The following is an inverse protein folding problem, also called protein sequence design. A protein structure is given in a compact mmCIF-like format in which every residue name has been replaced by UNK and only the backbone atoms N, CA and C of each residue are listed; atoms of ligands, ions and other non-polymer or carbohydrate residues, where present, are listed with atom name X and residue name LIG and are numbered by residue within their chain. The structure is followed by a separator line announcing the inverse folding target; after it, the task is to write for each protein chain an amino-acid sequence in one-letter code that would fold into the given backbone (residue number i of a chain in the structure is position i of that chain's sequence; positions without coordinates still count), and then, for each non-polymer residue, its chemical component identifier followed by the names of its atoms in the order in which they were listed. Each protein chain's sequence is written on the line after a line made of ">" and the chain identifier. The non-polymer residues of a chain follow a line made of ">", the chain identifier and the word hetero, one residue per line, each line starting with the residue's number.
data_IF_808700329867
#
_entry.id   IF_808700329867
#
_cell.length_a   1.000
_cell.length_b   1.000
_cell.length_c   1.000
_cell.angle_alpha   90.00
_cell.angle_beta   90.00
_cell.angle_gamma   90.00
#
_symmetry.space_group_name_H-M   'P 1'
#
loop_
_entity.id
_entity.type
_entity.pdbx_description
1 polymer ?
#
# COMPACT_ATOMS: atom_id res chain seq x y z
N UNK A 1 -76.51 -12.66 -36.36
CA UNK A 1 -77.32 -12.16 -35.47
C UNK A 1 -76.41 -11.37 -34.32
N UNK A 2 -76.53 -9.77 -34.45
CA UNK A 2 -77.42 -9.15 -34.20
C UNK A 2 -76.84 -8.88 -32.74
N UNK A 3 -75.86 -7.68 -32.56
CA UNK A 3 -76.31 -6.50 -32.14
C UNK A 3 -76.77 -5.59 -30.73
N UNK A 4 -75.72 -5.68 -30.35
CA UNK A 4 -75.48 -4.12 -28.82
C UNK A 4 -77.04 -3.60 -28.33
N UNK A 5 -76.73 -2.98 -27.36
CA UNK A 5 -75.73 -2.26 -26.17
C UNK A 5 -76.44 -1.86 -25.14
N UNK A 6 -75.77 -1.85 -24.28
CA UNK A 6 -76.31 -0.52 -23.04
C UNK A 6 -74.89 -0.51 -21.83
N UNK A 7 -74.40 1.08 -22.52
CA UNK A 7 -74.83 2.66 -21.73
C UNK A 7 -74.31 2.45 -20.33
N UNK A 8 -73.53 3.76 -19.82
CA UNK A 8 -72.61 4.15 -18.65
C UNK A 8 -73.57 5.30 -18.02
N UNK A 9 -73.81 5.05 -16.91
CA UNK A 9 -72.64 6.56 -15.95
C UNK A 9 -72.95 6.14 -14.81
N UNK A 10 -72.32 7.06 -13.71
CA UNK A 10 -71.47 8.47 -14.23
C UNK A 10 -70.29 8.90 -13.18
N UNK A 11 -69.30 9.58 -13.30
CA UNK A 11 -68.14 10.44 -12.29
C UNK A 11 -68.39 10.76 -11.38
N UNK A 12 -67.62 10.67 -10.17
CA UNK A 12 -67.45 11.54 -9.00
C UNK A 12 -67.27 10.94 -7.95
N UNK A 13 -65.76 11.13 -7.28
CA UNK A 13 -65.79 11.87 -5.91
C UNK A 13 -64.02 11.59 -5.78
N UNK A 14 -63.48 12.78 -6.17
CA UNK A 14 -61.77 12.80 -5.75
C UNK A 14 -61.96 12.80 -3.94
N UNK A 15 -61.32 11.82 -3.46
CA UNK A 15 -60.35 11.74 -1.93
C UNK A 15 -58.88 12.29 -2.31
N UNK A 16 -58.93 12.97 -1.44
CA UNK A 16 -57.35 13.26 -1.38
C UNK A 16 -56.90 12.42 -0.14
N UNK A 17 -55.71 12.20 -1.06
CA UNK A 17 -54.90 11.04 0.83
C UNK A 17 -53.47 11.72 0.11
N UNK A 18 -53.57 12.60 1.20
CA UNK A 18 -51.93 13.13 1.05
C UNK A 18 -50.77 11.98 1.85
N UNK A 19 -49.94 11.36 1.23
CA UNK A 19 -48.93 10.57 1.44
C UNK A 19 -48.08 10.95 2.96
N UNK A 20 -48.40 10.68 3.72
CA UNK A 20 -47.56 10.92 5.40
C UNK A 20 -46.51 10.36 4.87
N UNK A 21 -45.31 11.15 5.11
CA UNK A 21 -44.04 10.90 4.78
C UNK A 21 -43.86 9.92 5.42
N UNK A 22 -43.21 8.96 5.43
CA UNK A 22 -42.22 7.96 5.87
C UNK A 22 -40.99 8.16 6.51
N UNK A 23 -40.88 7.86 8.01
CA UNK A 23 -40.12 8.57 8.51
C UNK A 23 -38.96 7.57 8.39
N UNK A 24 -38.02 7.85 7.37
CA UNK A 24 -36.57 7.90 6.39
C UNK A 24 -35.76 7.63 7.99
N UNK A 25 -35.66 6.80 8.88
CA UNK A 25 -34.41 6.22 9.92
C UNK A 25 -32.89 7.21 9.21
N UNK A 26 -32.06 7.48 10.23
CA UNK A 26 -30.62 8.09 9.20
C UNK A 26 -30.20 6.92 8.63
N UNK A 27 -29.64 7.22 7.30
CA UNK A 27 -29.04 5.97 6.54
C UNK A 27 -28.17 5.69 7.25
N UNK A 28 -27.84 4.77 7.46
CA UNK A 28 -26.44 4.14 7.99
C UNK A 28 -25.08 5.20 7.29
N UNK A 29 -23.97 5.28 7.59
CA UNK A 29 -22.71 6.43 6.73
C UNK A 29 -22.71 5.03 5.86
N UNK A 30 -22.51 5.93 4.38
CA UNK A 30 -21.92 5.16 3.12
C UNK A 30 -20.94 4.42 3.45
N UNK A 31 -19.95 4.41 4.11
CA UNK A 31 -19.09 4.35 4.32
C UNK A 31 -18.74 3.11 6.11
N UNK A 32 -20.11 2.03 5.73
CA UNK A 32 -20.02 1.30 7.43
C UNK A 32 -19.17 0.08 6.48
N UNK A 33 -17.71 -0.88 6.40
CA UNK A 33 -17.37 -1.42 6.58
C UNK A 33 -16.61 -2.77 7.73
N UNK A 34 -17.61 -4.19 7.77
CA UNK A 34 -17.49 -4.79 9.30
C UNK A 34 -16.15 -5.19 9.24
N UNK A 35 -15.11 -4.73 9.02
CA UNK A 35 -13.42 -4.72 9.01
C UNK A 35 -12.74 -3.80 8.45
N UNK A 36 -11.58 -3.82 8.89
CA UNK A 36 -10.66 -2.34 8.71
C UNK A 36 -8.89 -3.00 8.70
N UNK A 37 -8.08 -2.24 8.00
CA UNK A 37 -6.65 -2.47 8.41
C UNK A 37 -6.32 -1.28 9.37
N UNK A 38 -5.69 -1.26 10.63
CA UNK A 38 -4.83 -0.17 11.32
C UNK A 38 -3.80 -0.08 11.13
N UNK A 39 -3.55 0.96 10.41
CA UNK A 39 -2.14 1.56 9.73
C UNK A 39 -1.43 2.38 11.35
N UNK A 40 -0.18 1.91 11.26
CA UNK A 40 0.39 2.53 12.60
C UNK A 40 1.61 3.51 11.48
N UNK A 41 1.29 4.58 11.83
CA UNK A 41 2.59 5.47 11.00
C UNK A 41 3.93 5.98 11.95
N UNK A 42 3.35 5.50 13.57
CA UNK A 42 4.60 5.15 14.04
C UNK A 42 5.05 4.35 13.90
N UNK A 43 4.94 2.80 13.73
CA UNK A 43 5.42 2.04 13.56
C UNK A 43 6.68 2.24 12.42
N UNK A 44 5.97 2.86 11.19
CA UNK A 44 6.60 3.31 9.89
C UNK A 44 7.86 4.28 10.19
N UNK A 45 7.34 5.25 11.05
CA UNK A 45 8.55 5.90 11.15
C UNK A 45 9.72 5.19 12.01
N UNK A 46 9.18 4.53 13.11
CA UNK A 46 10.82 3.92 13.91
C UNK A 46 11.12 2.77 12.87
N UNK A 47 10.35 2.19 12.10
CA UNK A 47 10.96 1.49 11.26
C UNK A 47 12.02 1.68 9.71
N UNK A 48 11.79 3.05 9.95
CA UNK A 48 12.48 3.90 8.78
C UNK A 48 13.60 4.33 9.65
N UNK A 49 13.61 4.70 11.08
CA UNK A 49 15.06 4.96 11.89
C UNK A 49 15.56 3.63 12.07
N UNK A 50 15.23 2.79 12.44
CA UNK A 50 16.06 1.58 12.21
C UNK A 50 17.25 1.41 10.99
N UNK A 51 16.09 1.30 9.77
CA UNK A 51 16.52 1.11 8.82
C UNK A 51 17.76 1.97 8.06
N UNK A 52 17.35 3.42 8.71
CA UNK A 52 18.61 4.08 8.35
C UNK A 52 19.70 4.34 9.17
N UNK A 53 19.64 3.41 10.55
CA UNK A 53 20.69 3.01 11.33
C UNK A 53 21.66 2.34 10.72
N UNK A 54 20.65 1.21 10.22
CA UNK A 54 20.87 -0.45 9.21
C UNK A 54 22.26 0.39 7.82
N UNK A 55 21.18 1.09 7.38
CA UNK A 55 22.14 1.69 6.24
C UNK A 55 23.83 2.72 6.47
N UNK A 56 23.80 3.03 7.47
CA UNK A 56 24.97 3.46 7.72
C UNK A 56 24.92 5.07 7.06
N UNK A 57 25.51 5.73 6.54
CA UNK A 57 26.11 6.60 5.70
C UNK A 57 25.69 6.35 4.58
N UNK A 58 24.56 5.54 3.85
CA UNK A 58 24.19 5.43 2.89
C UNK A 58 22.59 6.30 3.20
N UNK A 59 21.80 6.94 2.19
CA UNK A 59 20.52 7.65 2.58
C UNK A 59 19.44 6.57 1.94
N UNK A 60 18.38 6.81 2.74
CA UNK A 60 17.11 6.19 2.37
C UNK A 60 16.17 6.48 1.63
N UNK A 61 15.99 5.30 0.46
CA UNK A 61 14.97 5.25 -0.68
C UNK A 61 13.18 4.26 0.09
N UNK A 62 12.82 4.86 0.91
CA UNK A 62 11.64 4.62 1.07
C UNK A 62 10.33 3.69 -0.17
N UNK A 63 10.26 2.82 -0.37
CA UNK A 63 9.47 2.65 -1.78
C UNK A 63 8.21 2.17 -1.25
N UNK A 64 7.54 2.74 -1.38
CA UNK A 64 6.03 3.07 -1.46
C UNK A 64 4.72 2.77 -2.39
N UNK A 65 5.40 2.26 -3.41
CA UNK A 65 4.65 1.46 -4.51
C UNK A 65 3.58 0.65 -4.22
N UNK A 66 3.09 0.29 -5.23
CA UNK A 66 1.69 -0.51 -4.86
C UNK A 66 0.80 -0.35 -3.50
N UNK A 67 0.52 1.14 -3.43
CA UNK A 67 -0.38 1.92 -2.58
C UNK A 67 0.36 1.79 -1.14
N UNK A 68 1.79 1.96 -1.17
CA UNK A 68 2.40 1.63 0.33
C UNK A 68 2.65 0.10 0.69
N UNK A 69 2.13 -1.05 -0.32
CA UNK A 69 2.50 -2.14 -0.09
C UNK A 69 0.92 -2.18 0.87
N UNK A 70 0.05 -1.96 0.10
CA UNK A 70 -1.37 -1.88 1.09
C UNK A 70 -1.74 -0.95 2.05
N UNK A 71 -0.47 -0.41 3.01
CA UNK A 71 -0.52 0.40 3.54
C UNK A 71 -1.40 2.45 3.44
N UNK A 72 -1.55 2.35 1.97
CA UNK A 72 -1.79 3.79 2.04
C UNK A 72 -0.60 4.70 1.63
N UNK A 73 -0.57 5.09 0.28
CA UNK A 73 0.66 5.77 -0.13
C UNK A 73 0.97 6.90 0.38
N UNK A 74 0.14 7.93 0.71
CA UNK A 74 0.46 9.44 1.12
C UNK A 74 0.60 9.17 2.59
N UNK A 75 -0.11 8.35 3.49
CA UNK A 75 0.06 8.41 4.75
C UNK A 75 1.48 8.27 5.47
N UNK A 76 1.84 6.79 4.47
CA UNK A 76 3.09 6.06 4.73
C UNK A 76 4.06 6.53 4.04
N UNK A 77 3.95 7.24 3.06
CA UNK A 77 5.21 8.07 2.66
C UNK A 77 5.67 9.40 3.51
N UNK A 78 4.34 9.97 4.05
CA UNK A 78 4.66 11.21 4.61
C UNK A 78 5.45 10.60 5.87
N UNK A 79 4.97 9.16 6.91
CA UNK A 79 5.23 8.68 7.71
C UNK A 79 6.73 8.29 7.71
N UNK A 80 7.29 7.83 6.45
CA UNK A 80 8.61 7.33 6.18
C UNK A 80 9.65 8.86 6.03
N UNK A 81 9.13 9.48 5.52
CA UNK A 81 9.85 10.65 5.30
C UNK A 81 10.52 10.98 6.89
N UNK A 82 9.43 11.62 7.45
CA UNK A 82 9.42 12.06 9.04
C UNK A 82 10.55 11.01 9.89
N UNK A 83 10.49 9.50 9.32
CA UNK A 83 11.88 8.43 10.03
C UNK A 83 13.31 8.65 9.26
N UNK A 84 12.92 9.46 8.73
CA UNK A 84 14.37 10.24 7.73
C UNK A 84 14.34 9.65 6.64
N UNK A 85 14.05 9.04 5.71
CA UNK A 85 14.05 8.88 4.82
C UNK A 85 14.12 9.82 3.56
N UNK A 86 15.24 10.01 3.20
CA UNK A 86 14.82 11.66 1.90
C UNK A 86 14.83 10.86 0.71
N UNK A 87 14.62 9.84 -0.03
CA UNK A 87 14.13 9.61 -0.91
C UNK A 87 13.07 8.71 -1.19
N UNK A 88 11.84 8.88 -1.96
CA UNK A 88 10.52 7.83 -2.52
C UNK A 88 11.09 6.90 -3.81
N UNK A 89 10.29 5.61 -3.67
CA UNK A 89 10.50 4.63 -4.77
C UNK A 89 9.11 4.52 -4.56
N UNK A 90 8.65 4.71 -6.44
CA UNK A 90 6.92 3.98 -6.98
C UNK A 90 7.26 2.87 -8.00
N UNK A 91 6.47 2.42 -8.33
CA UNK A 91 6.69 1.64 -9.84
C UNK A 91 6.14 2.29 -10.67
N UNK A 92 5.06 2.87 -10.73
CA UNK A 92 4.14 3.54 -11.84
C UNK A 92 4.27 4.79 -11.72
N UNK A 93 3.88 5.64 -12.75
CA UNK A 93 3.56 6.85 -12.88
C UNK A 93 2.50 7.42 -12.52
N UNK A 94 1.57 7.10 -12.16
CA UNK A 94 0.53 8.03 -11.24
C UNK A 94 0.79 7.78 -10.04
N UNK A 95 1.72 7.06 -9.36
CA UNK A 95 1.84 6.80 -7.98
C UNK A 95 3.19 7.86 -7.92
N UNK A 96 4.02 8.10 -8.37
CA UNK A 96 5.34 9.42 -8.71
C UNK A 96 4.13 10.50 -8.62
N UNK A 97 3.48 10.48 -9.47
CA UNK A 97 2.45 12.05 -9.70
C UNK A 97 1.98 12.22 -8.37
N UNK A 98 0.78 11.45 -7.56
CA UNK A 98 0.33 11.45 -6.88
C UNK A 98 0.90 12.32 -5.21
N UNK A 99 2.36 11.47 -5.28
CA UNK A 99 3.11 12.14 -4.73
C UNK A 99 3.18 13.66 -4.64
N UNK A 100 4.15 14.18 -5.53
CA UNK A 100 3.89 15.84 -6.20
C UNK A 100 2.82 16.17 -5.91
N UNK A 101 1.87 15.61 -6.34
CA UNK A 101 0.41 16.33 -6.19
C UNK A 101 0.08 16.33 -5.12
N UNK A 102 0.21 15.71 -4.14
CA UNK A 102 0.16 15.94 -2.46
C UNK A 102 0.88 16.68 -1.98
N UNK A 103 1.75 17.33 -2.43
CA UNK A 103 2.83 18.49 -1.89
C UNK A 103 4.16 17.69 -1.75
N UNK A 104 4.10 16.64 -1.92
CA UNK A 104 5.88 16.51 -1.22
C UNK A 104 6.39 16.90 -2.60
N UNK A 105 7.52 18.34 -1.98
CA UNK A 105 8.02 18.89 -2.69
C UNK A 105 9.33 18.22 -3.07
N UNK A 106 10.28 18.73 -4.04
CA UNK A 106 11.80 18.29 -4.08
C UNK A 106 12.84 18.81 -3.56
N UNK A 107 12.19 19.72 -2.96
CA UNK A 107 13.38 19.89 -1.58
C UNK A 107 12.70 19.28 -0.12
N UNK A 108 12.02 18.37 -0.11
CA UNK A 108 11.62 17.15 1.20
C UNK A 108 11.74 15.93 0.96
N UNK A 109 11.97 15.24 -0.42
CA UNK A 109 11.84 14.36 -0.85
C UNK A 109 12.64 14.44 -2.43
N UNK A 110 13.50 12.84 -2.67
CA UNK A 110 13.50 12.97 -4.16
C UNK A 110 12.78 11.89 -4.63
N UNK A 111 12.03 11.37 -6.00
CA UNK A 111 11.19 10.50 -5.86
C UNK A 111 12.04 10.06 -7.24
N UNK A 112 11.93 8.87 -7.06
CA UNK A 112 12.36 7.88 -8.21
C UNK A 112 11.18 7.10 -8.94
N UNK A 113 11.15 7.01 -9.94
CA UNK A 113 9.59 5.72 -10.78
C UNK A 113 10.51 5.46 -12.10
N UNK A 114 10.32 3.81 -11.90
CA UNK A 114 10.61 3.07 -12.93
C UNK A 114 9.99 1.74 -13.76
N UNK A 115 8.94 2.10 -13.72
CA UNK A 115 7.90 1.14 -14.39
C UNK A 115 7.18 1.55 -15.07
N UNK A 116 7.32 1.62 -16.52
CA UNK A 116 6.58 2.17 -17.85
C UNK A 116 6.51 1.75 -19.16
N UNK A 117 6.09 1.88 -19.88
CA UNK A 117 6.01 1.33 -21.61
C UNK A 117 6.27 2.59 -22.20
N UNK A 118 6.56 1.95 -23.66
CA UNK A 118 6.66 2.85 -24.68
C UNK A 118 5.25 4.16 -24.91
N UNK A 119 5.33 5.48 -25.03
CA UNK A 119 4.46 6.31 -24.94
C UNK A 119 3.56 6.36 -23.80
N UNK A 120 4.07 6.66 -22.92
CA UNK A 120 4.13 6.95 -21.84
C UNK A 120 4.18 8.35 -21.40
N UNK A 121 3.63 9.06 -20.41
CA UNK A 121 3.17 10.09 -20.63
C UNK A 121 4.75 10.88 -19.64
N UNK A 122 5.83 10.69 -20.07
CA UNK A 122 7.39 11.01 -19.37
C UNK A 122 7.38 12.63 -19.22
N UNK A 123 6.36 13.60 -20.21
CA UNK A 123 6.79 14.88 -20.17
C UNK A 123 6.17 15.34 -18.46
N UNK A 124 5.05 14.57 -17.83
CA UNK A 124 4.35 14.66 -17.03
C UNK A 124 5.26 14.47 -15.82
N UNK A 125 6.09 13.41 -15.69
CA UNK A 125 7.38 13.72 -14.66
C UNK A 125 8.68 14.17 -14.82
N UNK A 126 8.89 14.54 -15.58
CA UNK A 126 10.02 15.78 -15.79
C UNK A 126 9.72 16.68 -15.55
N UNK A 127 8.22 17.51 -15.50
CA UNK A 127 7.64 18.67 -15.27
C UNK A 127 7.60 18.50 -13.60
N UNK A 128 7.62 17.51 -13.17
CA UNK A 128 6.91 17.11 -11.43
C UNK A 128 8.22 16.97 -11.12
N UNK A 129 9.41 17.39 -11.71
CA UNK A 129 10.59 16.97 -11.00
C UNK A 129 11.27 15.34 -10.47
N UNK A 130 10.59 14.22 -11.02
CA UNK A 130 10.60 12.90 -11.03
C UNK A 130 11.74 12.41 -11.69
N UNK A 131 12.14 11.78 -10.88
CA UNK A 131 13.72 11.22 -11.28
C UNK A 131 13.37 9.92 -11.91
N UNK A 132 13.64 9.17 -13.19
CA UNK A 132 13.15 8.12 -14.04
C UNK A 132 13.96 7.31 -14.36
N UNK A 133 13.74 6.11 -14.24
CA UNK A 133 14.86 5.04 -14.20
C UNK A 133 14.64 4.78 -15.74
N UNK A 134 16.18 4.78 -16.28
CA UNK A 134 16.07 3.84 -18.00
C UNK A 134 16.58 2.94 -17.77
N UNK A 135 15.67 1.84 -18.53
CA UNK A 135 15.76 0.55 -18.27
C UNK A 135 15.85 -0.10 -19.40
N UNK A 136 15.92 0.36 -20.78
CA UNK A 136 16.11 -0.11 -22.06
C UNK A 136 16.81 1.20 -23.21
N UNK A 137 16.77 1.18 -24.07
CA UNK A 137 18.00 1.76 -25.16
C UNK A 137 16.85 2.69 -25.31
N UNK A 138 15.06 2.06 -26.10
CA UNK A 138 14.08 2.81 -26.05
C UNK A 138 13.94 4.76 -25.34
N UNK A 139 13.79 4.18 -23.95
CA UNK A 139 13.41 4.73 -22.87
C UNK A 139 13.98 6.00 -22.58
N UNK A 140 15.60 5.90 -23.17
CA UNK A 140 16.38 7.27 -22.80
C UNK A 140 15.95 8.04 -24.33
N UNK A 141 15.71 7.54 -25.13
CA UNK A 141 15.35 8.60 -26.36
C UNK A 141 13.58 9.17 -25.70
N UNK A 142 13.05 8.10 -25.21
CA UNK A 142 11.18 9.10 -24.90
C UNK A 142 11.63 9.62 -24.01
N UNK A 143 12.85 9.64 -22.45
CA UNK A 143 12.66 10.69 -22.09
C UNK A 143 13.76 12.09 -22.54
N UNK A 144 14.31 11.77 -23.33
CA UNK A 144 15.02 13.11 -23.60
C UNK A 144 14.00 13.83 -24.81
N UNK A 145 13.38 13.05 -25.24
CA UNK A 145 12.11 13.63 -26.09
C UNK A 145 10.97 14.38 -25.27
N UNK A 146 10.65 13.81 -24.01
CA UNK A 146 9.99 14.41 -23.04
C UNK A 146 10.40 15.51 -22.31
N UNK A 147 11.76 15.15 -22.43
CA UNK A 147 12.36 17.01 -21.41
C UNK A 147 12.49 17.93 -22.27
N UNK A 148 13.14 17.97 -23.86
CA UNK A 148 12.87 18.93 -24.86
C UNK A 148 11.75 19.42 -24.39
N UNK A 149 10.46 18.40 -25.02
CA UNK A 149 9.28 18.82 -24.94
C UNK A 149 8.84 19.95 -23.31
N UNK A 150 9.31 19.41 -22.37
CA UNK A 150 8.87 19.93 -21.08
C UNK A 150 10.06 21.07 -20.94
N UNK A 151 10.92 21.58 -21.73
CA UNK A 151 11.89 22.77 -21.70
C UNK A 151 12.67 22.87 -20.48
N UNK A 152 12.53 21.11 -20.00
CA UNK A 152 13.58 21.30 -18.86
C UNK A 152 14.65 19.94 -19.01
N UNK A 153 15.50 19.63 -18.28
CA UNK A 153 16.29 18.39 -18.68
C UNK A 153 15.84 17.37 -17.64
N UNK A 154 15.74 16.29 -17.89
CA UNK A 154 15.16 15.29 -17.26
C UNK A 154 17.01 14.60 -16.15
N UNK A 155 16.00 14.08 -14.57
CA UNK A 155 16.74 13.50 -14.09
C UNK A 155 16.41 11.95 -14.42
N UNK A 156 18.18 11.27 -14.79
CA UNK A 156 17.98 9.64 -15.24
C UNK A 156 18.67 9.00 -14.19
N UNK A 157 18.09 7.71 -14.10
CA UNK A 157 18.97 6.34 -13.66
C UNK A 157 19.06 5.44 -14.08
N UNK A 158 20.63 5.24 -14.37
CA UNK A 158 20.49 3.92 -15.27
C UNK A 158 20.33 2.53 -14.80
N UNK A 159 19.25 2.33 -15.21
CA UNK A 159 19.38 0.45 -14.44
C UNK A 159 19.81 -0.23 -15.21
N UNK A 160 20.70 -1.27 -14.62
CA UNK A 160 21.16 -2.29 -15.04
C UNK A 160 20.83 -3.94 -15.15
N UNK A 161 20.75 -4.78 -16.19
CA UNK A 161 20.43 -6.00 -15.27
C UNK A 161 21.56 -6.64 -15.11
N UNK A 162 22.30 -7.27 -13.71
CA UNK A 162 23.23 -7.59 -13.33
C UNK A 162 22.93 -8.94 -13.16
N UNK A 163 21.63 -9.97 -13.83
CA UNK A 163 21.85 -11.16 -13.31
C UNK A 163 20.14 -11.59 -13.54
N UNK A 164 19.20 -10.37 -12.70
CA UNK A 164 18.11 -10.63 -12.30
C UNK A 164 17.04 -11.17 -13.65
N UNK A 165 17.23 -10.60 -14.81
CA UNK A 165 16.45 -11.48 -16.09
C UNK A 165 15.47 -10.35 -16.28
N UNK A 166 14.74 -9.66 -15.39
CA UNK A 166 13.96 -8.93 -15.35
C UNK A 166 13.94 -7.59 -15.97
N UNK A 167 14.23 -6.60 -15.89
CA UNK A 167 14.52 -5.14 -16.58
C UNK A 167 15.75 -4.27 -16.11
N UNK A 168 16.38 -3.50 -17.24
CA UNK A 168 17.77 -2.83 -16.66
C UNK A 168 18.35 -3.33 -18.42
N UNK A 169 19.24 -2.89 -18.87
CA UNK A 169 20.35 -2.67 -19.85
C UNK A 169 21.08 -3.72 -19.29
N UNK A 170 21.15 -4.29 -20.61
CA UNK A 170 22.12 -5.72 -20.48
C UNK A 170 23.51 -5.15 -20.19
N UNK A 171 24.88 -5.64 -19.75
CA UNK A 171 26.00 -4.93 -19.43
C UNK A 171 27.02 -4.92 -20.94
N UNK A 172 26.37 -5.58 -21.91
CA UNK A 172 26.87 -5.27 -23.47
C UNK A 172 26.39 -4.26 -24.03
N UNK A 173 25.08 -3.85 -23.76
CA UNK A 173 24.42 -2.39 -24.25
C UNK A 173 24.35 -1.05 -23.48
N UNK A 174 25.48 -1.46 -22.30
CA UNK A 174 25.57 0.02 -21.36
C UNK A 174 26.58 0.79 -22.28
N UNK A 175 27.32 0.60 -23.04
CA UNK A 175 28.80 1.53 -23.47
C UNK A 175 28.16 2.39 -24.82
N UNK A 176 27.06 2.06 -25.11
CA UNK A 176 26.01 2.31 -26.39
C UNK A 176 25.38 3.68 -26.18
N UNK A 177 24.32 2.91 -24.66
CA UNK A 177 23.30 4.05 -24.51
C UNK A 177 24.00 4.64 -23.29
N UNK A 178 25.31 4.58 -22.72
CA UNK A 178 25.72 5.95 -21.56
C UNK A 178 26.37 6.94 -22.88
N UNK A 179 26.79 6.31 -23.51
CA UNK A 179 27.56 7.49 -25.14
C UNK A 179 26.72 8.52 -25.33
N UNK A 180 24.84 7.74 -25.75
CA UNK A 180 24.08 8.58 -26.02
C UNK A 180 23.60 9.57 -25.17
N UNK A 181 23.84 9.38 -23.37
CA UNK A 181 22.91 9.30 -22.54
C UNK A 181 24.05 10.88 -21.98
N UNK A 182 25.43 10.87 -22.31
CA UNK A 182 26.51 12.04 -22.08
C UNK A 182 26.16 12.52 -23.34
N UNK A 183 25.87 12.64 -24.22
CA UNK A 183 25.55 13.58 -25.90
C UNK A 183 24.30 14.35 -24.98
N UNK A 184 23.27 13.70 -24.70
CA UNK A 184 21.77 14.27 -24.58
C UNK A 184 22.15 15.28 -22.92
N UNK A 185 23.06 14.65 -22.44
CA UNK A 185 23.55 15.34 -20.97
C UNK A 185 23.94 16.95 -21.88
N UNK A 186 25.61 16.75 -22.02
CA UNK A 186 26.02 17.99 -22.91
C UNK A 186 25.18 18.77 -23.50
N UNK A 187 23.87 18.67 -24.23
CA UNK A 187 23.00 18.96 -24.88
C UNK A 187 22.26 20.21 -23.93
N UNK A 188 22.27 19.68 -22.41
CA UNK A 188 21.87 19.89 -21.37
C UNK A 188 20.05 18.85 -21.23
N UNK A 189 19.39 18.37 -22.09
CA UNK A 189 18.79 17.89 -22.27
C UNK A 189 18.01 17.11 -21.68
N UNK A 190 19.29 16.04 -20.64
CA UNK A 190 19.17 15.00 -19.29
C UNK A 190 20.02 15.30 -18.33
N UNK A 191 20.67 14.17 -17.59
CA UNK A 191 21.28 14.05 -16.67
C UNK A 191 21.35 13.26 -16.36
N UNK A 192 22.40 12.15 -16.29
CA UNK A 192 22.79 10.76 -15.62
C UNK A 192 22.98 10.82 -14.25
N UNK A 193 21.97 10.99 -13.62
CA UNK A 193 22.29 11.35 -11.39
C UNK A 193 22.59 9.68 -11.03
N UNK A 194 22.18 8.96 -11.33
CA UNK A 194 22.09 7.24 -11.05
C UNK A 194 22.72 6.64 -12.03
N UNK A 195 23.12 5.66 -10.89
CA UNK A 195 22.88 3.81 -11.47
C UNK A 195 22.58 2.85 -10.41
N UNK A 196 21.83 1.83 -11.15
CA UNK A 196 21.38 1.00 -10.55
C UNK A 196 21.19 -0.14 -10.76
N UNK A 197 20.83 -1.53 -9.77
CA UNK A 197 20.51 -2.95 -9.98
C UNK A 197 19.74 -3.63 -8.74
N UNK A 198 19.29 -4.74 -8.90
CA UNK A 198 18.25 -5.50 -8.10
C UNK A 198 18.86 -6.59 -8.16
N UNK A 199 18.81 -7.06 -6.55
CA UNK A 199 19.51 -8.79 -6.93
C UNK A 199 18.32 -9.61 -6.82
N UNK A 200 18.55 -10.91 -7.26
CA UNK A 200 17.64 -12.10 -7.09
C UNK A 200 17.65 -12.64 -5.94
N UNK A 201 19.01 -13.01 -4.96
CA UNK A 201 18.69 -13.79 -3.69
C UNK A 201 18.98 -13.38 -2.68
N UNK A 202 18.32 -11.85 -2.62
CA UNK A 202 19.33 -10.72 -1.64
C UNK A 202 19.33 -11.36 -0.20
N UNK A 203 18.17 -12.18 -0.22
CA UNK A 203 18.02 -12.95 1.32
C UNK A 203 19.67 -14.09 1.61
N UNK A 204 20.25 -14.12 0.91
CA UNK A 204 21.16 -15.06 1.03
C UNK A 204 22.48 -14.65 0.37
N UNK A 205 23.45 -13.42 1.64
CA UNK A 205 24.44 -12.67 1.17
C UNK A 205 25.56 -13.54 0.46
N UNK A 206 25.96 -14.65 0.84
CA UNK A 206 27.13 -15.50 -0.05
C UNK A 206 26.44 -16.26 -1.04
N UNK A 207 24.86 -16.02 -1.34
CA UNK A 207 24.93 -17.04 -2.46
C UNK A 207 25.64 -16.81 -3.82
N UNK A 208 25.79 -17.59 -4.74
CA UNK A 208 27.04 -16.91 -5.88
C UNK A 208 26.41 -15.87 -6.71
N UNK A 209 24.88 -15.32 -7.39
CA UNK A 209 24.23 -15.16 -7.59
C UNK A 209 24.79 -13.65 -7.30
N UNK A 210 24.74 -13.72 -5.90
CA UNK A 210 24.37 -12.45 -4.92
C UNK A 210 26.14 -11.93 -5.37
N UNK A 211 27.02 -12.52 -4.93
CA UNK A 211 28.29 -12.18 -4.97
C UNK A 211 28.64 -11.38 -6.95
N UNK A 212 28.44 -12.34 -7.63
CA UNK A 212 28.32 -11.95 -9.42
C UNK A 212 27.86 -11.27 -9.74
N UNK A 213 26.18 -10.90 -9.37
CA UNK A 213 25.53 -9.16 -9.33
C UNK A 213 26.06 -8.12 -8.88
N UNK A 214 26.45 -7.98 -7.62
CA UNK A 214 27.67 -7.30 -7.24
C UNK A 214 28.66 -6.42 -7.79
N UNK A 215 29.36 -7.97 -8.34
CA UNK A 215 30.58 -7.49 -9.18
C UNK A 215 30.34 -6.75 -10.90
N UNK A 216 29.56 -7.38 -11.12
CA UNK A 216 28.70 -6.83 -12.75
C UNK A 216 27.96 -5.40 -12.71
N UNK A 217 27.54 -5.35 -10.97
CA UNK A 217 27.35 -3.74 -10.35
C UNK A 217 28.45 -2.77 -10.83
N UNK A 218 29.40 -3.40 -10.04
CA UNK A 218 30.54 -2.48 -10.04
C UNK A 218 31.35 -1.97 -11.28
N UNK A 219 31.54 -3.26 -12.13
CA UNK A 219 32.02 -2.78 -13.72
C UNK A 219 31.11 -1.91 -14.14
N UNK A 220 29.54 -2.33 -13.90
CA UNK A 220 29.01 -0.85 -14.65
C UNK A 220 29.27 0.33 -13.99
N UNK A 221 29.17 0.42 -12.73
CA UNK A 221 29.86 1.84 -12.24
C UNK A 221 31.04 2.43 -12.68
N UNK A 222 31.96 1.37 -12.81
CA UNK A 222 33.28 2.06 -13.22
C UNK A 222 33.26 2.44 -14.96
N UNK A 223 32.77 1.69 -15.25
CA UNK A 223 32.35 2.03 -17.21
C UNK A 223 31.64 3.60 -16.92
N UNK A 224 30.61 3.78 -15.68
CA UNK A 224 30.01 4.48 -15.80
C UNK A 224 30.85 6.11 -15.62
N UNK A 225 31.75 5.69 -14.47
CA UNK A 225 32.21 6.73 -14.24
C UNK A 225 33.53 6.81 -15.01
N UNK A 226 33.77 6.57 -15.55
CA UNK A 226 34.91 6.63 -16.64
C UNK A 226 34.90 7.02 -17.89
N UNK A 227 33.55 7.34 -18.10
CA UNK A 227 32.88 7.62 -19.38
C UNK A 227 32.81 9.44 -19.13
N UNK A 228 32.89 9.81 -17.93
CA UNK A 228 32.93 11.11 -17.09
C UNK A 228 31.12 11.79 -16.59
N UNK A 229 30.31 10.33 -16.45
CA UNK A 229 29.72 10.94 -15.72
C UNK A 229 29.24 11.34 -14.24
N UNK A 230 28.70 12.49 -13.68
CA UNK A 230 28.85 12.71 -12.37
C UNK A 230 27.61 12.40 -11.78
N UNK A 231 27.80 10.87 -11.14
CA UNK A 231 26.65 10.09 -10.16
C UNK A 231 26.53 10.54 -8.83
N UNK A 232 25.15 11.00 -8.45
CA UNK A 232 24.85 11.57 -7.37
C UNK A 232 24.63 10.35 -6.35
N UNK A 233 23.92 8.84 -7.21
CA UNK A 233 23.74 8.37 -6.36
C UNK A 233 23.92 6.98 -6.87
N UNK A 234 24.60 5.55 -6.23
CA UNK A 234 24.57 4.36 -6.72
C UNK A 234 23.63 3.61 -5.76
N UNK A 235 22.72 2.48 -6.44
CA UNK A 235 22.12 2.19 -5.30
C UNK A 235 21.95 -0.04 -6.14
N UNK A 236 22.40 -0.53 -5.26
CA UNK A 236 21.86 -1.81 -5.56
C UNK A 236 20.96 -2.54 -4.41
N UNK A 237 20.65 -2.32 -2.76
CA UNK A 237 20.60 -2.74 -1.80
C UNK A 237 18.93 -2.56 -2.14
N UNK A 238 18.24 -3.68 -1.64
CA UNK A 238 16.67 -3.82 -1.42
C UNK A 238 16.21 -4.20 0.10
N UNK A 239 15.63 -4.03 1.14
CA UNK A 239 15.26 -4.73 2.26
C UNK A 239 16.22 -5.60 2.53
N UNK A 240 16.25 -6.55 2.31
CA UNK A 240 16.88 -7.73 2.91
C UNK A 240 18.63 -7.07 2.80
N UNK A 241 19.41 -7.08 1.67
CA UNK A 241 20.88 -6.73 1.82
C UNK A 241 20.87 -5.37 2.57
N UNK A 242 19.67 -4.16 2.63
CA UNK A 242 19.83 -3.22 3.26
C UNK A 242 20.15 -3.68 4.96
N UNK A 243 19.71 -4.88 5.48
CA UNK A 243 19.38 -5.83 7.01
C UNK A 243 21.01 -6.39 7.00
N UNK A 244 21.51 -7.01 5.95
CA UNK A 244 22.44 -8.72 6.01
C UNK A 244 23.38 -8.24 5.40
N UNK A 245 23.46 -7.13 4.39
CA UNK A 245 24.74 -6.90 3.56
C UNK A 245 25.35 -5.37 3.29
N UNK A 246 26.38 -4.60 4.41
CA UNK A 246 26.95 -3.66 4.29
C UNK A 246 27.81 -2.77 3.03
N UNK A 247 28.28 -4.17 2.42
CA UNK A 247 28.96 -4.29 1.28
C UNK A 247 28.22 -3.25 0.21
N UNK A 248 26.91 -3.49 -0.15
CA UNK A 248 26.28 -3.42 -1.37
C UNK A 248 25.03 -1.92 -0.81
N UNK A 249 25.35 -1.49 0.01
CA UNK A 249 24.96 0.04 0.08
C UNK A 249 24.58 1.40 -0.56
N UNK A 250 26.50 1.59 -0.81
CA UNK A 250 26.23 2.38 -1.59
C UNK A 250 26.43 4.15 -0.91
N UNK A 251 25.43 4.39 -2.07
CA UNK A 251 25.01 5.76 -1.73
C UNK A 251 23.47 5.84 -1.14
N UNK A 252 22.61 5.04 -1.75
CA UNK A 252 21.43 4.57 -1.32
C UNK A 252 20.84 3.46 -1.12
N UNK A 253 20.26 2.94 0.00
CA UNK A 253 19.35 1.77 -0.16
C UNK A 253 17.58 2.01 -0.38
N UNK A 254 17.67 0.95 -0.75
CA UNK A 254 15.86 0.93 -1.19
C UNK A 254 14.86 0.04 -0.38
N UNK A 255 14.32 0.13 0.97
CA UNK A 255 13.91 -0.59 1.77
C UNK A 255 12.41 -0.56 1.16
N UNK A 256 11.34 -1.68 0.97
CA UNK A 256 10.13 -1.78 0.86
C UNK A 256 9.46 -2.27 1.68
N UNK A 257 9.01 -3.81 2.02
CA UNK A 257 8.95 -4.37 2.72
C UNK A 257 9.12 -3.93 4.21
N UNK A 258 10.60 -4.09 4.13
CA UNK A 258 10.86 -3.59 6.27
C UNK A 258 10.62 -2.13 6.25
N UNK A 259 10.02 -1.10 5.36
CA UNK A 259 9.53 -0.35 6.30
C UNK A 259 7.95 0.00 6.71
N UNK A 260 7.34 -1.12 6.20
CA UNK A 260 5.95 -1.50 6.63
C UNK A 260 6.25 -2.51 8.09
N UNK A 261 7.83 -3.16 8.39
CA UNK A 261 7.83 -3.89 9.84
C UNK A 261 8.04 -5.18 9.48
N UNK A 262 7.88 -5.94 8.56
CA UNK A 262 8.07 -7.09 7.64
C UNK A 262 9.36 -7.37 7.41
N UNK A 263 9.33 -8.73 7.72
CA UNK A 263 11.06 -9.37 7.58
C UNK A 263 10.91 -9.56 6.29
N UNK A 264 12.04 -9.55 5.52
CA UNK A 264 12.10 -9.56 4.24
C UNK A 264 13.12 -11.11 4.05
N UNK A 265 13.84 -11.42 5.45
CA UNK A 265 14.85 -12.74 5.53
C UNK A 265 14.43 -13.71 6.73
N UNK A 266 12.92 -14.16 6.89
CA UNK A 266 12.19 -14.93 8.02
C UNK A 266 13.14 -15.84 8.29
N UNK A 267 13.87 -16.51 7.46
CA UNK A 267 15.12 -17.55 8.04
C UNK A 267 16.47 -16.97 8.60
N UNK A 268 16.73 -15.64 8.90
CA UNK A 268 17.78 -15.32 9.14
C UNK A 268 17.59 -14.72 10.34
N UNK A 269 16.58 -14.24 10.43
CA UNK A 269 15.61 -13.16 11.49
C UNK A 269 14.30 -12.62 11.51
N UNK A 270 13.76 -12.06 12.76
CA UNK A 270 12.99 -11.56 13.36
C UNK A 270 12.33 -10.46 12.73
N UNK A 271 11.32 -9.82 12.68
CA UNK A 271 11.37 -8.15 12.37
C UNK A 271 11.99 -7.27 13.82
N UNK A 272 11.47 -7.94 14.96
CA UNK A 272 12.27 -7.35 16.66
C UNK A 272 14.02 -7.32 16.25
N UNK A 273 14.53 -8.73 15.31
CA UNK A 273 16.25 -8.69 15.12
C UNK A 273 16.69 -7.56 14.86
N UNK A 274 15.68 -6.89 14.02
CA UNK A 274 16.37 -6.21 12.94
C UNK A 274 15.79 -4.52 13.46
N UNK A 275 15.07 -4.87 14.55
CA UNK A 275 14.13 -3.13 15.54
C UNK A 275 12.77 -2.85 14.63
N UNK A 276 12.31 -3.63 13.71
CA UNK A 276 11.09 -3.68 12.88
C UNK A 276 9.89 -4.06 13.38
N UNK A 277 9.02 -3.47 13.46
CA UNK A 277 7.77 -3.57 14.24
C UNK A 277 6.67 -3.16 12.92
N UNK A 278 5.58 -4.28 12.77
CA UNK A 278 4.77 -4.50 11.65
C UNK A 278 3.81 -3.65 11.74
N UNK A 279 3.65 -2.76 10.99
CA UNK A 279 2.43 -1.80 10.60
C UNK A 279 1.23 -1.84 10.70
N UNK A 280 0.44 -2.99 10.08
CA UNK A 280 -0.50 -3.14 9.53
C UNK A 280 -1.13 -4.26 10.82
N UNK A 281 -2.44 -3.98 10.85
CA UNK A 281 -3.53 -4.89 12.01
C UNK A 281 -4.28 -4.95 10.86
N UNK A 282 -5.27 -6.43 10.65
CA UNK A 282 -6.17 -6.76 9.66
C UNK A 282 -6.77 -6.97 11.14
N UNK A 283 -8.40 -6.74 11.19
CA UNK A 283 -9.32 -6.62 12.19
C UNK A 283 -10.80 -6.95 11.21
N UNK A 284 -11.51 -7.74 12.10
CA UNK A 284 -12.98 -7.45 11.51
C UNK A 284 -13.61 -8.04 12.40
N UNK A 285 -15.20 -7.78 12.12
CA UNK A 285 -16.72 -8.12 13.24
C UNK A 285 -16.64 -8.86 12.68
N UNK A 286 -17.53 -10.22 14.12
CA UNK A 286 -17.94 -11.80 13.85
C UNK A 286 -19.62 -11.03 12.94
N UNK A 287 -19.88 -11.55 11.69
CA UNK A 287 -21.31 -11.10 11.17
C UNK A 287 -22.28 -12.20 11.63
N UNK A 288 -22.17 -13.11 12.04
CA UNK A 288 -23.25 -14.41 12.41
C UNK A 288 -22.13 -15.27 13.46
N UNK A 289 -22.87 -15.52 14.27
CA UNK A 289 -22.47 -16.56 15.48
C UNK A 289 -23.72 -17.38 15.69
N UNK A 290 -23.07 -18.60 15.17
CA UNK A 290 -24.41 -20.09 15.15
C UNK A 290 -24.11 -21.12 15.90
N UNK A 291 -24.97 -21.59 16.78
CA UNK A 291 -24.51 -23.34 17.04
C UNK A 291 -25.12 -24.28 16.06
N UNK A 292 -24.62 -25.00 15.79
CA UNK A 292 -24.44 -26.31 14.75
C UNK A 292 -24.46 -27.34 15.69
N UNK A 293 -25.29 -28.56 14.75
CA UNK A 293 -24.77 -30.26 15.08
C UNK A 293 -23.39 -30.56 14.54
N UNK A 294 -22.76 -31.54 15.29
CA UNK A 294 -21.87 -32.51 14.75
C UNK A 294 -21.93 -33.05 13.37
N UNK A 295 -21.35 -33.12 12.63
CA UNK A 295 -21.54 -33.45 11.01
C UNK A 295 -22.09 -32.55 9.98
N UNK A 296 -22.21 -31.27 10.51
CA UNK A 296 -22.61 -30.15 9.69
C UNK A 296 -21.09 -29.94 8.64
N UNK A 297 -21.62 -30.14 7.11
CA UNK A 297 -20.52 -29.29 6.00
C UNK A 297 -20.40 -27.99 6.63
N UNK A 298 -19.34 -26.72 6.30
CA UNK A 298 -19.01 -26.06 6.42
C UNK A 298 -18.20 -25.38 4.86
N UNK A 299 -18.72 -24.13 4.41
CA UNK A 299 -18.55 -24.00 2.79
C UNK A 299 -18.72 -24.28 2.05
N UNK A 300 -18.21 -24.39 0.81
CA UNK A 300 -18.12 -25.06 -0.45
C UNK A 300 -17.91 -25.91 -0.34
N UNK A 301 -18.89 -27.03 -1.08
CA UNK A 301 -18.07 -28.63 -1.31
C UNK A 301 -17.77 -29.01 0.30
N UNK A 302 -18.08 -28.44 1.41
CA UNK A 302 -18.17 -29.08 2.44
C UNK A 302 -16.70 -29.78 2.90
N UNK A 303 -16.00 -28.98 2.40
CA UNK A 303 -14.22 -29.39 2.68
C UNK A 303 -13.91 -29.35 4.24
N UNK A 304 -14.82 -28.49 4.69
CA UNK A 304 -14.92 -28.96 6.20
C UNK A 304 -16.56 -29.77 7.01
N UNK A 305 -16.30 -30.52 7.85
CA UNK A 305 -16.98 -31.32 8.53
C UNK A 305 -17.33 -30.98 9.91
N UNK A 306 -17.69 -30.26 10.33
CA UNK A 306 -17.95 -30.10 12.09
C UNK A 306 -18.08 -31.18 13.00
N UNK A 307 -16.85 -31.69 13.82
CA UNK A 307 -16.63 -33.00 14.38
C UNK A 307 -17.11 -33.22 15.39
N UNK A 308 -18.26 -32.09 16.10
CA UNK A 308 -19.07 -32.11 17.05
C UNK A 308 -20.10 -31.13 16.92
N UNK A 309 -21.39 -31.14 17.90
CA UNK A 309 -21.52 -30.02 18.21
C UNK A 309 -20.95 -28.94 18.59
N UNK A 310 -21.09 -27.91 17.67
CA UNK A 310 -20.02 -26.71 18.18
C UNK A 310 -21.19 -24.90 17.61
N UNK A 311 -20.04 -23.84 17.61
CA UNK A 311 -20.35 -22.40 17.37
C UNK A 311 -19.57 -22.06 16.11
N UNK A 312 -20.26 -21.77 15.14
CA UNK A 312 -19.68 -21.50 13.70
C UNK A 312 -19.47 -19.72 13.91
N UNK A 313 -18.61 -18.99 13.73
CA UNK A 313 -18.40 -17.85 13.51
C UNK A 313 -18.28 -17.34 12.30
N UNK A 314 -18.86 -16.05 11.25
CA UNK A 314 -18.76 -15.76 10.02
C UNK A 314 -17.82 -14.36 10.48
N UNK A 315 -16.65 -14.58 9.61
CA UNK A 315 -16.13 -13.94 8.83
C UNK A 315 -16.50 -12.76 7.78
N UNK A 316 -16.62 -11.33 7.89
CA UNK A 316 -16.86 -11.06 6.83
C UNK A 316 -15.75 -10.32 5.77
N UNK A 317 -14.68 -11.16 5.17
CA UNK A 317 -13.65 -10.91 4.35
C UNK A 317 -13.53 -12.06 3.83
N UNK A 318 -13.23 -11.90 2.49
CA UNK A 318 -12.85 -13.52 1.49
C UNK A 318 -11.97 -12.66 0.42
N UNK A 319 -11.91 -13.36 -0.31
CA UNK A 319 -11.25 -13.09 -1.58
C UNK A 319 -11.44 -12.04 -2.31
N UNK A 320 -12.25 -11.57 -2.62
CA UNK A 320 -12.67 -9.97 -3.16
C UNK A 320 -11.78 -8.80 -2.19
N UNK A 321 -11.47 -9.17 -0.93
CA UNK A 321 -10.99 -8.52 0.11
C UNK A 321 -9.63 -8.31 0.46
N UNK A 322 -9.05 -9.23 -0.15
CA UNK A 322 -7.35 -9.66 -0.64
C UNK A 322 -7.28 -11.24 0.35
N UNK A 323 -8.41 -11.84 0.95
CA UNK A 323 -8.57 -12.75 1.77
C UNK A 323 -7.59 -13.99 0.89
N UNK A 324 -6.50 -14.68 0.94
CA UNK A 324 -5.67 -15.47 0.06
C UNK A 324 -6.88 -16.75 -0.14
N UNK A 325 -7.81 -17.29 -0.92
CA UNK A 325 -8.42 -18.74 -1.06
C UNK A 325 -7.89 -19.60 -0.67
N UNK A 326 -6.13 -19.87 -1.36
CA UNK A 326 -5.21 -20.78 -1.07
C UNK A 326 -5.47 -20.66 0.45
N UNK A 327 -5.54 -19.87 1.53
CA UNK A 327 -5.50 -19.89 3.20
C UNK A 327 -6.82 -21.04 3.44
N UNK A 328 -7.46 -21.56 2.75
CA UNK A 328 -8.84 -22.43 2.66
C UNK A 328 -8.23 -23.59 4.02
N UNK A 329 -9.32 -23.95 4.76
CA UNK A 329 -8.95 -25.12 5.79
C UNK A 329 -9.78 -26.22 5.38
N UNK A 330 -9.14 -27.57 5.72
CA UNK A 330 -9.54 -29.05 5.35
C UNK A 330 -9.41 -29.70 6.86
N UNK A 331 -9.53 -29.39 8.06
CA UNK A 331 -9.25 -30.35 8.97
C UNK A 331 -9.51 -31.40 9.12
N UNK A 332 -8.96 -32.76 9.30
CA UNK A 332 -7.21 -32.34 9.83
C UNK A 332 -6.01 -31.92 8.87
N UNK A 333 -6.04 -32.33 7.53
CA UNK A 333 -5.17 -32.53 6.70
C UNK A 333 -4.71 -31.07 6.47
N UNK A 334 -5.31 -29.77 6.38
CA UNK A 334 -4.56 -28.63 6.29
C UNK A 334 -5.57 -27.47 7.23
N UNK A 335 -4.28 -26.60 8.36
CA UNK A 335 -5.06 -25.43 8.88
C UNK A 335 -5.07 -24.63 8.00
N UNK A 336 -6.37 -23.89 7.93
CA UNK A 336 -6.45 -23.26 7.56
C UNK A 336 -5.85 -21.53 7.91
N UNK A 337 -5.92 -20.41 7.12
CA UNK A 337 -5.78 -18.87 7.69
C UNK A 337 -5.77 -18.91 9.30
N UNK A 338 -5.10 -18.65 9.86
CA UNK A 338 -4.70 -18.32 11.49
C UNK A 338 -5.88 -16.93 11.62
N UNK A 339 -6.48 -17.21 12.69
CA UNK A 339 -6.97 -15.87 13.16
C UNK A 339 -7.38 -15.97 14.75
N UNK A 340 -6.68 -15.04 15.60
CA UNK A 340 -7.02 -14.49 16.98
C UNK A 340 -8.73 -14.48 17.13
N UNK A 341 -8.91 -15.11 18.13
CA UNK A 341 -10.53 -15.02 18.66
C UNK A 341 -10.62 -14.73 20.07
N UNK A 342 -11.21 -13.42 20.47
CA UNK A 342 -10.61 -13.70 21.84
C UNK A 342 -9.44 -12.53 22.46
N UNK A 343 -9.53 -11.53 23.15
CA UNK A 343 -8.58 -10.61 23.57
C UNK A 343 -7.69 -9.88 22.48
N UNK A 344 -7.54 -8.41 22.78
CA UNK A 344 -7.09 -7.61 21.73
C UNK A 344 -5.66 -8.36 21.88
N UNK A 345 -4.70 -7.96 20.53
CA UNK A 345 -3.40 -8.09 20.57
C UNK A 345 -2.68 -7.13 21.26
N UNK A 346 -1.90 -7.38 22.58
CA UNK A 346 -0.90 -6.38 23.57
C UNK A 346 -0.43 -5.63 22.91
N UNK A 347 0.37 -4.57 23.41
CA UNK A 347 1.50 -3.77 22.62
C UNK A 347 2.36 -4.27 22.52
N UNK A 348 2.70 -5.51 22.60
CA UNK A 348 4.01 -6.43 22.44
C UNK A 348 3.79 -7.68 22.18
N UNK A 349 2.70 -7.73 21.20
CA UNK A 349 2.32 -8.48 20.34
C UNK A 349 1.68 -9.73 20.70
N UNK A 350 1.61 -10.20 21.97
CA UNK A 350 1.59 -11.29 22.77
C UNK A 350 -0.24 -11.42 22.72
N UNK A 351 -0.91 -12.38 23.13
CA UNK A 351 -2.16 -12.79 23.10
C UNK A 351 -2.35 -13.14 24.57
N UNK A 352 -3.00 -11.88 25.46
CA UNK A 352 -3.88 -11.69 26.38
C UNK A 352 -4.28 -13.51 26.72
N UNK A 353 -4.03 -14.20 28.34
CA UNK A 353 -4.43 -15.37 28.48
C UNK A 353 -6.04 -15.72 28.42
N UNK A 354 -6.32 -15.21 27.50
CA UNK A 354 -8.20 -15.21 26.86
C UNK A 354 -8.34 -15.72 25.35
N UNK A 355 -7.36 -15.03 24.67
CA UNK A 355 -7.56 -15.43 23.52
C UNK A 355 -6.70 -16.71 23.14
N UNK A 356 -7.90 -16.76 21.62
CA UNK A 356 -7.37 -18.36 20.96
C UNK A 356 -7.49 -18.31 19.43
N UNK A 357 -6.26 -19.32 18.74
CA UNK A 357 -5.93 -19.12 17.59
C UNK A 357 -6.97 -20.08 16.92
N UNK A 358 -7.44 -19.56 16.64
CA UNK A 358 -8.20 -20.75 15.58
C UNK A 358 -8.11 -20.90 14.33
N UNK A 359 -8.89 -21.29 12.89
CA UNK A 359 -7.97 -21.66 12.04
C UNK A 359 -8.98 -21.70 11.13
N UNK A 360 -9.25 -21.25 9.89
CA UNK A 360 -10.35 -21.25 8.61
C UNK A 360 -10.66 -22.41 8.48
N UNK A 361 -12.48 -22.68 9.02
CA UNK A 361 -12.67 -23.65 8.86
C UNK A 361 -13.49 -24.13 6.95
N UNK A 362 -13.18 -24.85 6.50
CA UNK A 362 -13.67 -24.57 5.29
C UNK A 362 -12.75 -23.68 4.28
N UNK A 363 -13.54 -23.46 3.02
CA UNK A 363 -13.42 -22.92 1.52
C UNK A 363 -13.62 -21.31 2.00
N UNK A 364 -12.30 -20.42 2.40
CA UNK A 364 -12.74 -18.81 2.18
C UNK A 364 -13.43 -18.62 0.47
N UNK A 365 -14.87 -17.47 1.02
CA UNK A 365 -15.69 -17.50 -0.33
C UNK A 365 -15.18 -15.91 -0.89
N UNK A 366 -16.20 -15.47 -1.57
CA UNK A 366 -15.70 -14.15 -2.77
C UNK A 366 -15.44 -13.23 -1.11
N UNK A 367 -16.67 -12.92 -0.23
CA UNK A 367 -17.00 -11.97 0.54
C UNK A 367 -16.78 -12.70 2.25
N UNK A 368 -16.78 -13.79 2.46
CA UNK A 368 -16.26 -14.26 4.27
C UNK A 368 -15.71 -15.71 4.34
N UNK A 369 -15.93 -16.12 5.44
CA UNK A 369 -15.26 -17.12 6.07
C UNK A 369 -15.63 -17.60 6.59
N UNK A 370 -15.63 -18.96 7.26
CA UNK A 370 -16.04 -19.44 8.99
C UNK A 370 -14.78 -20.05 9.71
N UNK A 371 -15.04 -19.70 10.77
CA UNK A 371 -14.24 -19.97 11.88
C UNK A 371 -15.26 -20.95 12.85
N UNK A 372 -14.75 -22.44 12.98
CA UNK A 372 -15.60 -23.44 14.15
C UNK A 372 -14.72 -22.72 15.51
N UNK A 373 -15.60 -21.87 16.18
CA UNK A 373 -15.18 -21.09 17.89
C UNK A 373 -15.36 -21.70 18.78
N UNK A 374 -15.81 -23.85 18.41
CA UNK A 374 -15.78 -24.46 19.61
C UNK A 374 -17.37 -24.94 20.29
N UNK A 375 -17.11 -25.26 21.03
CA UNK A 375 -18.77 -26.22 21.87
C UNK A 375 -18.81 -25.15 22.58
N UNK A 376 -18.09 -24.40 23.59
CA UNK A 376 -17.90 -23.54 24.62
C UNK A 376 -17.88 -21.97 24.09
N UNK A 377 -18.05 -21.48 23.18
CA UNK A 377 -17.43 -20.38 22.56
C UNK A 377 -18.78 -18.93 23.32
N UNK A 378 -18.11 -18.13 23.54
CA UNK A 378 -18.96 -17.06 24.18
C UNK A 378 -18.92 -15.86 23.45
N UNK A 379 -18.32 -16.10 22.31
CA UNK A 379 -17.99 -15.00 21.30
C UNK A 379 -19.93 -14.84 20.33
N UNK A 380 -19.67 -13.34 19.89
CA UNK A 380 -21.15 -12.93 19.79
C UNK A 380 -21.27 -11.84 18.27
N UNK A 381 -21.81 -12.21 17.68
CA UNK A 381 -22.10 -11.06 16.61
C UNK A 381 -21.74 -9.98 17.03
N UNK A 382 -20.74 -9.07 16.07
CA UNK A 382 -19.99 -7.64 16.62
C UNK A 382 -18.66 -8.07 17.37
N UNK A 383 -18.09 -9.18 17.91
CA UNK A 383 -17.32 -9.27 18.39
C UNK A 383 -16.03 -9.07 17.45
N UNK A 384 -14.54 -8.43 18.07
CA UNK A 384 -13.90 -8.47 16.96
C UNK A 384 -12.78 -9.85 16.86
N UNK A 385 -12.30 -10.03 15.75
CA UNK A 385 -11.27 -10.55 15.70
C UNK A 385 -10.26 -10.57 14.54
N UNK A 386 -8.91 -11.06 14.97
CA UNK A 386 -7.49 -10.42 14.42
C UNK A 386 -7.14 -11.50 13.48
N UNK A 387 -7.46 -11.21 12.36
CA UNK A 387 -6.15 -11.49 10.96
C UNK A 387 -5.41 -12.21 11.39
N UNK A 388 -4.61 -10.77 11.38
CA UNK A 388 -3.00 -10.75 11.46
C UNK A 388 -2.45 -9.14 11.90
N UNK A 389 -1.82 -9.14 13.15
CA UNK A 389 -0.72 -7.73 13.48
C UNK A 389 0.35 -7.81 13.34
N UNK A 390 0.83 -7.03 14.78
CA UNK A 390 2.02 -7.05 15.41
C UNK A 390 2.27 -8.42 16.06
N UNK A 391 3.45 -9.12 16.48
CA UNK A 391 3.57 -9.95 16.90
C UNK A 391 4.80 -11.13 16.67
N UNK A 392 5.01 -11.75 17.43
CA UNK A 392 6.05 -13.02 17.54
C UNK A 392 5.79 -13.59 16.50
N UNK A 393 4.47 -14.33 16.09
CA UNK A 393 3.63 -15.47 14.98
C UNK A 393 3.74 -16.29 15.60
N UNK A 394 2.47 -17.18 14.80
CA UNK A 394 2.52 -18.48 15.41
C UNK A 394 3.56 -19.72 16.19
N UNK A 395 4.73 -19.40 15.38
CA UNK A 395 5.90 -20.70 15.56
C UNK A 395 6.45 -20.31 16.85
N UNK A 396 6.34 -19.11 17.36
CA UNK A 396 6.98 -18.72 18.69
C UNK A 396 5.82 -18.42 19.86
N UNK A 397 4.35 -19.00 19.43
CA UNK A 397 3.38 -18.98 20.47
C UNK A 397 2.82 -17.44 20.72
N UNK A 398 3.27 -16.54 19.42
CA UNK A 398 2.28 -15.38 19.74
C UNK A 398 0.75 -14.91 18.51
N UNK A 399 0.42 -13.63 18.63
CA UNK A 399 -0.34 -13.46 17.69
C UNK A 399 -0.45 -14.03 16.03
N UNK A 400 -1.24 -14.14 15.47
CA UNK A 400 -0.91 -14.27 13.75
C UNK A 400 -0.39 -13.08 12.99
N UNK A 401 0.46 -13.25 12.77
CA UNK A 401 1.56 -12.65 11.81
C UNK A 401 1.07 -12.44 9.62
N UNK A 402 1.40 -11.69 9.30
CA UNK A 402 1.49 -11.90 7.73
C UNK A 402 1.81 -12.82 7.49
N UNK A 403 2.80 -13.27 8.17
CA UNK A 403 4.21 -14.35 7.37
C UNK A 403 2.92 -15.50 7.55
N UNK A 404 2.27 -15.83 9.14
CA UNK A 404 1.45 -16.73 9.28
C UNK A 404 0.83 -17.13 8.40
N UNK A 405 -0.04 -15.94 7.80
CA UNK A 405 -0.84 -16.01 6.53
C UNK A 405 -0.41 -16.57 5.22
N UNK A 406 1.02 -15.77 5.06
CA UNK A 406 1.26 -16.33 3.54
C UNK A 406 1.72 -17.49 3.90
N UNK A 407 2.40 -18.25 4.91
CA UNK A 407 2.85 -20.09 5.25
C UNK A 407 1.53 -20.42 4.53
N UNK A 408 0.51 -20.46 5.31
CA UNK A 408 -1.40 -20.93 4.99
C UNK A 408 -1.59 -21.27 3.93
N UNK A 409 -1.12 -19.53 3.08
CA UNK A 409 -1.34 -19.65 1.57
C UNK A 409 -0.58 -20.32 0.96
N UNK A 410 0.69 -20.37 1.09
CA UNK A 410 1.47 -21.00 0.05
C UNK A 410 2.23 -19.99 -0.67
N UNK A 411 2.22 -18.70 0.23
CA UNK A 411 3.19 -17.59 -0.59
C UNK A 411 4.16 -16.64 0.32
N UNK A 412 4.31 -15.74 -0.03
CA UNK A 412 5.13 -14.62 0.98
C UNK A 412 4.07 -13.03 1.62
N UNK A 413 4.69 -12.73 2.94
CA UNK A 413 4.43 -12.00 3.37
C UNK A 413 3.72 -10.60 2.45
N UNK A 414 4.70 -9.94 2.04
CA UNK A 414 4.41 -9.23 0.52
C UNK A 414 3.75 -9.51 -0.17
N UNK A 415 3.06 -10.62 -0.39
CA UNK A 415 1.39 -10.87 -1.48
C UNK A 415 -0.03 -10.32 -0.90
N UNK A 416 0.17 -10.78 0.84
CA UNK A 416 -0.72 -10.77 1.58
C UNK A 416 -1.07 -9.38 1.92
N UNK A 417 -0.11 -8.50 2.25
CA UNK A 417 -0.19 -6.53 2.96
C UNK A 417 -0.97 -6.39 1.34
N UNK A 418 -0.20 -7.05 0.11
CA UNK A 418 -0.41 -5.50 -1.10
C UNK A 418 -1.57 -6.22 -1.91
N UNK A 419 -2.42 -7.48 -1.25
CA UNK A 419 -3.21 -7.81 -2.30
C UNK A 419 -4.84 -7.31 -1.47
N UNK A 420 -4.33 -6.40 -0.21
CA UNK A 420 -5.75 -6.22 0.67
C UNK A 420 -6.47 -5.22 -0.35
N UNK A 421 -7.92 -5.48 -0.41
CA UNK A 421 -8.33 -4.61 -1.32
C UNK A 421 -9.00 -3.12 -1.05
N UNK A 422 -9.13 -2.45 -1.81
CA UNK A 422 -9.72 -1.32 -1.40
C UNK A 422 -10.57 -1.17 -0.63
N UNK A 423 -12.27 -2.31 -0.82
CA UNK A 423 -13.25 -2.63 0.38
C UNK A 423 -12.86 -2.09 1.29
N UNK A 424 -11.61 -2.96 1.98
CA UNK A 424 -11.56 -2.69 3.61
C UNK A 424 -10.56 -1.40 3.94
N UNK A 425 -11.25 -0.86 4.74
CA UNK A 425 -10.94 1.02 5.05
C UNK A 425 -9.58 0.63 5.74
N UNK A 426 -8.52 1.95 5.52
CA UNK A 426 -7.75 1.60 6.03
C UNK A 426 -7.52 2.89 7.52
N UNK A 427 -7.51 2.58 8.33
CA UNK A 427 -7.51 3.74 9.77
C UNK A 427 -6.17 4.17 10.13
N UNK A 428 -5.62 4.76 9.72
CA UNK A 428 -4.34 5.40 10.13
C UNK A 428 -4.35 6.04 12.08
N UNK A 429 -2.97 5.33 12.47
CA UNK A 429 -3.01 5.83 14.32
C UNK A 429 -1.66 6.21 14.00
N UNK A 430 -1.50 6.97 14.81
CA UNK A 430 0.13 7.30 15.45
C UNK A 430 0.61 7.08 16.59
N UNK A 431 1.27 5.76 16.51
CA UNK A 431 1.54 5.20 18.41
C UNK A 431 1.25 6.03 19.51
N UNK A 432 0.56 5.98 20.06
CA UNK A 432 0.77 6.72 21.86
C UNK A 432 0.31 7.86 21.67
N UNK A 433 -0.75 8.49 20.29
CA UNK A 433 -1.25 9.62 20.86
C UNK A 433 -2.85 8.72 20.59
N UNK A 434 -3.92 9.67 21.54
CA UNK A 434 -5.02 9.15 21.83
C UNK A 434 -6.00 9.78 20.17
N UNK A 435 -6.73 8.91 19.66
CA UNK A 435 -8.00 8.86 19.18
C UNK A 435 -7.81 9.51 17.67
N UNK A 436 -8.97 8.99 17.00
CA UNK A 436 -9.06 8.59 15.48
C UNK A 436 -8.42 10.26 14.64
N UNK A 437 -7.55 10.52 14.43
CA UNK A 437 -7.84 11.81 13.29
C UNK A 437 -8.79 11.70 12.21
N UNK A 438 -9.60 12.50 12.87
CA UNK A 438 -10.66 12.32 11.70
C UNK A 438 -10.58 13.42 10.47
N UNK A 439 -10.25 12.81 9.35
CA UNK A 439 -10.17 13.04 8.17
C UNK A 439 -10.09 14.69 7.86
N UNK A 440 -9.53 16.03 7.72
CA UNK A 440 -9.99 17.27 7.61
C UNK A 440 -11.42 17.45 6.76
N UNK A 441 -12.30 17.87 7.32
CA UNK A 441 -13.55 18.36 6.27
C UNK A 441 -13.49 19.05 5.67
N UNK A 442 -14.30 19.16 4.32
CA UNK A 442 -13.77 20.06 3.10
C UNK A 442 -14.70 21.60 3.57
N UNK A 443 -13.59 22.72 3.18
CA UNK A 443 -14.37 23.80 3.74
C UNK A 443 -15.74 24.22 2.81
N UNK A 444 -16.78 24.55 3.71
CA UNK A 444 -17.40 25.24 2.98
C UNK A 444 -17.30 26.51 2.85
N UNK A 445 -17.67 26.38 1.18
CA UNK A 445 -18.13 28.01 0.08
C UNK A 445 -18.89 28.97 1.06
N UNK A 446 -17.89 30.36 1.70
CA UNK A 446 -18.50 31.27 1.68
C UNK A 446 -19.11 31.75 0.76
N UNK A 447 -20.50 31.89 0.27
CA UNK A 447 -20.97 32.56 -0.49
C UNK A 447 -20.81 34.26 -0.53
N UNK A 448 -20.71 35.13 -0.60
CA UNK A 448 -20.72 36.54 -0.10
C UNK A 448 -22.77 36.89 0.04
N UNK A 449 -22.89 37.21 0.86
CA UNK A 449 -24.05 37.88 1.38
C UNK A 449 -23.90 39.07 0.33
N UNK A 450 -25.18 39.54 -0.23
CA UNK A 450 -25.42 40.62 -0.59
C UNK A 450 -25.85 41.66 0.40
N UNK A 451 -25.70 43.28 0.05
CA UNK A 451 -25.72 44.30 1.07
C UNK A 451 -27.18 44.95 0.30
N UNK A 452 -28.12 44.76 1.60
CA UNK A 452 -29.23 46.13 1.76
C UNK A 452 -29.14 47.24 1.79
N UNK A 453 -29.74 47.95 1.61
CA UNK A 453 -29.75 49.75 0.71
C UNK A 453 -29.34 50.95 1.85
N UNK A 454 -29.27 51.52 1.00
CA UNK A 454 -28.77 53.27 1.24
C UNK A 454 -29.14 53.66 2.39
N UNK A 455 -28.32 54.78 3.15
CA UNK A 455 -29.02 55.91 3.84
C UNK A 455 -27.53 57.20 3.33
N UNK A 456 -28.40 57.87 2.66
CA UNK A 456 -27.87 58.94 2.55
C UNK A 456 -26.43 60.04 3.43
N UNK A 457 -25.54 60.34 2.76
CA UNK A 457 -24.77 61.52 3.06
C UNK A 457 -23.69 62.32 2.15
N UNK A 458 -23.98 63.15 1.15
CA UNK A 458 -23.47 63.39 0.33
C UNK A 458 -22.99 65.10 1.93
N UNK A 459 -21.38 65.73 1.14
CA UNK A 459 -21.41 66.41 0.02
C UNK A 459 -19.43 67.01 0.16
N UNK A 460 -19.39 66.62 -1.14
CA UNK A 460 -18.71 67.55 -1.74
C UNK A 460 -16.77 67.52 -1.92
N UNK A 461 -16.22 67.66 -3.46
CA UNK A 461 -15.28 67.94 -4.05
C UNK A 461 -14.04 67.57 -4.13
N UNK A 462 -13.60 67.40 -5.72
CA UNK A 462 -12.62 67.75 -6.53
C UNK A 462 -11.76 66.26 -6.43
N UNK A 463 -11.01 65.83 -7.40
CA UNK A 463 -10.68 66.53 -9.37
C UNK A 463 -9.54 65.49 -9.35
N UNK A 464 -9.50 65.03 -10.69
CA UNK A 464 -8.28 64.47 -11.36
C UNK A 464 -7.48 63.17 -11.05
N UNK A 465 -6.93 62.67 -11.89
CA UNK A 465 -6.83 62.59 -13.18
C UNK A 465 -5.81 61.05 -13.74
N UNK A 466 -6.27 59.77 -14.33
CA UNK A 466 -5.22 59.03 -15.25
C UNK A 466 -4.12 58.46 -14.78
N UNK A 467 -3.62 57.10 -15.12
CA UNK A 467 -2.49 56.23 -15.32
C UNK A 467 -1.76 55.94 -14.41
N UNK A 468 -1.45 54.36 -13.94
CA UNK A 468 -0.75 53.76 -14.60
C UNK A 468 -1.09 52.44 -14.24
#
# INVERSE_FOLDING_TARGET
>A
MTVSPFSDPPHGSTGDTTPTPSATGPVPPADYYPARAVIDLGAIRSNVESLARHAGTAQVMAVVKADAYGHGLLPSARAALAGGATWLGTAQISEALALRAAGIGPDQARVLTWLYAPGAPLRALVEAEIDVSVAAPWALDEVAAAARAAGRPARVHLKIDTGLGRNGIVPEQLPAVLDAALRAESEGVLRVVGIWSHFAFADEPEHPTVLHQADVFDAAVRTTEAAGAQLEVRHLANSAATLTNPRVHYDLVRPGLAVYGLSPVPTLGTPDDYGLVPAMTLEARLATVKQVTGGQGVSYAHAYTTPRATILGVVPLGYADGIPRHASGALPERPGGPVLVGGPIDEAGGVDGTGRVLHVAGRVCMDQFVLDLGPYASEQAGDVVTLFGPGAGLARGGAPTAEDWALAAGTISYEITTRLGARVPRVYVDGADEGPTTALAPGASATPAEPAPTASHTPLHHDQEWLS
#
